data_IF_668945948830
#
_entry.id   IF_668945948830
#
_cell.length_a   1.000
_cell.length_b   1.000
_cell.length_c   1.000
_cell.angle_alpha   90.00
_cell.angle_beta   90.00
_cell.angle_gamma   90.00
#
_symmetry.space_group_name_H-M   'P 1'
#
loop_
_entity.id
_entity.type
_entity.pdbx_description
1 polymer ?
#
# COMPACT_ATOMS: atom_id res chain seq x y z
N UNK A 1 10.99 29.84 -5.29
CA UNK A 1 11.22 27.83 -5.81
C UNK A 1 10.17 27.39 -5.37
N UNK A 2 9.34 26.76 -6.83
CA UNK A 2 8.44 26.01 -6.39
C UNK A 2 8.09 25.00 -5.34
N UNK A 3 6.94 24.27 -4.77
CA UNK A 3 7.45 23.35 -4.04
C UNK A 3 7.51 21.84 -4.67
N UNK A 4 8.02 21.20 -6.00
CA UNK A 4 8.25 20.27 -6.76
C UNK A 4 9.78 20.48 -7.27
N UNK A 5 10.55 18.98 -6.91
CA UNK A 5 12.12 19.35 -7.20
C UNK A 5 11.88 18.85 -8.89
N UNK A 6 12.64 19.27 -9.63
CA UNK A 6 12.51 19.13 -10.78
C UNK A 6 12.94 17.71 -11.19
N UNK A 7 13.58 16.48 -10.57
CA UNK A 7 13.28 14.65 -10.51
C UNK A 7 12.02 14.63 -10.46
N UNK A 8 10.86 15.05 -9.32
CA UNK A 8 9.51 14.97 -9.37
C UNK A 8 9.07 15.58 -10.61
N UNK A 9 9.11 16.58 -11.26
CA UNK A 9 8.57 17.39 -12.85
C UNK A 9 8.87 16.61 -13.52
N UNK A 10 10.21 15.92 -13.51
CA UNK A 10 10.74 15.10 -14.86
C UNK A 10 10.21 13.91 -15.13
N UNK A 11 9.93 13.16 -13.71
CA UNK A 11 9.31 11.83 -13.43
C UNK A 11 7.39 11.96 -13.93
N UNK A 12 6.99 13.31 -13.19
CA UNK A 12 5.40 13.40 -13.17
C UNK A 12 5.32 13.27 -14.87
N UNK A 13 5.84 14.64 -15.42
CA UNK A 13 6.15 14.96 -17.32
C UNK A 13 6.41 13.56 -18.02
N UNK A 14 7.27 12.20 -17.62
CA UNK A 14 7.23 10.96 -18.52
C UNK A 14 6.43 10.02 -18.26
N UNK A 15 5.74 10.07 -16.74
CA UNK A 15 4.83 9.47 -16.57
C UNK A 15 3.32 10.01 -17.46
N UNK A 16 3.17 11.15 -17.63
CA UNK A 16 2.29 11.47 -18.39
C UNK A 16 2.32 11.08 -19.86
N UNK A 17 3.64 11.36 -20.18
CA UNK A 17 4.08 10.69 -21.96
C UNK A 17 3.51 9.43 -22.41
N UNK A 18 3.98 8.49 -20.89
CA UNK A 18 4.18 7.39 -20.81
C UNK A 18 2.43 6.68 -20.95
N UNK A 19 1.50 7.12 -20.00
CA UNK A 19 0.16 7.42 -20.20
C UNK A 19 -0.48 7.68 -20.99
N UNK A 20 -0.40 8.47 -21.64
CA UNK A 20 -0.89 9.10 -23.35
C UNK A 20 -0.37 8.25 -24.52
N UNK A 21 0.95 7.48 -24.14
CA UNK A 21 0.95 6.84 -25.18
C UNK A 21 0.63 5.41 -24.66
N UNK A 22 0.10 4.82 -23.71
CA UNK A 22 -0.41 3.52 -23.44
C UNK A 22 -2.04 3.53 -24.23
N UNK A 23 -2.92 4.57 -23.42
CA UNK A 23 -3.70 5.07 -23.89
C UNK A 23 -4.35 5.02 -25.12
N UNK A 24 -3.37 5.08 -26.27
CA UNK A 24 -3.43 4.55 -27.62
C UNK A 24 -3.93 3.60 -27.50
N UNK A 25 -3.56 2.35 -27.16
CA UNK A 25 -4.41 0.97 -27.52
C UNK A 25 -5.64 0.68 -27.25
N UNK A 26 -6.73 0.46 -27.13
CA UNK A 26 -7.55 0.09 -27.20
C UNK A 26 -8.00 -0.78 -26.29
N UNK A 27 -7.24 -1.75 -26.10
CA UNK A 27 -7.12 -2.39 -24.85
C UNK A 27 -6.89 -1.88 -23.50
N UNK A 28 -5.63 -1.17 -23.66
CA UNK A 28 -5.50 -0.23 -22.35
C UNK A 28 -6.66 0.60 -22.08
N UNK A 29 -6.88 0.95 -23.01
CA UNK A 29 -7.87 2.15 -22.58
C UNK A 29 -9.23 1.64 -22.15
N UNK A 30 -9.77 0.62 -22.54
CA UNK A 30 -10.57 -0.29 -21.93
C UNK A 30 -10.35 -0.80 -20.64
N UNK A 31 -8.73 -1.26 -19.85
CA UNK A 31 -8.77 -1.89 -18.57
C UNK A 31 -8.65 -0.67 -17.69
N UNK A 32 -8.37 0.35 -18.37
CA UNK A 32 -8.00 1.55 -17.16
C UNK A 32 -9.42 2.19 -17.11
N UNK A 33 -10.84 2.20 -17.72
CA UNK A 33 -12.44 2.83 -17.73
C UNK A 33 -12.12 1.47 -17.20
N UNK A 34 -12.64 0.07 -16.63
CA UNK A 34 -12.71 -0.38 -16.14
C UNK A 34 -12.00 -0.52 -14.66
N UNK A 35 -10.80 -0.33 -14.61
CA UNK A 35 -10.16 -0.12 -13.40
C UNK A 35 -11.00 1.62 -12.44
N UNK A 36 -11.12 2.22 -13.24
CA UNK A 36 -11.57 4.07 -13.09
C UNK A 36 -12.89 3.26 -12.30
N UNK A 37 -14.15 2.86 -12.97
CA UNK A 37 -15.53 2.77 -12.70
C UNK A 37 -15.41 1.68 -11.51
N UNK A 38 -14.26 0.74 -11.02
CA UNK A 38 -13.95 -0.53 -10.06
C UNK A 38 -13.51 0.94 -8.82
N UNK A 39 -12.88 1.62 -9.06
CA UNK A 39 -12.35 3.11 -7.85
C UNK A 39 -13.50 3.91 -7.42
N UNK A 40 -14.45 3.75 -8.57
CA UNK A 40 -15.73 4.62 -8.32
C UNK A 40 -17.19 4.11 -7.56
N UNK A 41 -16.73 2.58 -7.49
CA UNK A 41 -18.02 2.15 -6.20
C UNK A 41 -18.33 2.45 -5.15
N UNK A 42 -18.99 3.02 -4.87
CA UNK A 42 -19.73 3.50 -3.57
C UNK A 42 -18.74 3.16 -2.24
N UNK A 43 -18.55 1.46 -1.95
CA UNK A 43 -17.60 0.74 -1.25
C UNK A 43 -16.35 1.53 -0.86
N UNK A 44 -15.72 1.51 -2.38
CA UNK A 44 -14.27 1.81 -2.66
C UNK A 44 -14.43 3.14 -2.23
N UNK A 45 -15.20 4.45 -2.66
CA UNK A 45 -15.45 5.65 -2.36
C UNK A 45 -15.42 5.99 -0.79
N UNK A 46 -15.87 5.32 -0.33
CA UNK A 46 -16.18 5.57 1.25
C UNK A 46 -14.90 5.13 2.02
N UNK A 47 -14.39 4.03 1.67
CA UNK A 47 -13.16 3.62 1.74
C UNK A 47 -12.42 4.40 1.95
N UNK A 48 -12.08 4.98 0.62
CA UNK A 48 -10.86 6.00 0.54
C UNK A 48 -11.01 7.41 1.12
N UNK A 49 -12.31 7.94 1.84
CA UNK A 49 -13.00 8.91 2.19
C UNK A 49 -12.50 8.76 3.94
N UNK A 50 -12.71 7.25 4.30
CA UNK A 50 -12.83 6.80 5.98
C UNK A 50 -10.83 7.20 5.57
N UNK A 51 -9.95 6.65 5.02
CA UNK A 51 -8.74 6.52 4.87
C UNK A 51 -8.26 7.86 4.67
N UNK A 52 -9.16 8.87 3.88
CA UNK A 52 -8.29 10.22 4.48
C UNK A 52 -8.64 11.13 5.43
N UNK A 53 -10.49 10.75 6.26
CA UNK A 53 -10.84 11.57 7.41
C UNK A 53 -9.64 11.18 8.61
N UNK A 54 -9.35 9.73 8.31
CA UNK A 54 -8.33 8.71 9.38
C UNK A 54 -6.82 9.37 9.31
N UNK A 55 -6.51 9.72 8.21
CA UNK A 55 -4.94 10.82 7.79
C UNK A 55 -5.02 11.55 8.92
N UNK A 56 -6.18 12.35 7.92
CA UNK A 56 -6.21 14.11 8.61
C UNK A 56 -6.87 13.81 10.27
N UNK A 57 -6.66 13.24 11.09
CA UNK A 57 -6.91 13.00 12.44
C UNK A 57 -5.72 12.31 12.67
N UNK A 58 -4.98 11.69 12.45
CA UNK A 58 -3.29 11.61 12.43
C UNK A 58 -2.50 12.35 12.37
N UNK A 59 -2.78 13.20 11.50
CA UNK A 59 -1.95 14.51 11.39
C UNK A 59 -2.24 15.39 12.04
N UNK A 60 -3.09 16.06 12.50
CA UNK A 60 -3.71 16.43 13.52
C UNK A 60 -3.10 16.26 14.55
N UNK A 61 -2.85 15.16 15.42
CA UNK A 61 -2.34 14.87 16.52
C UNK A 61 -1.00 14.39 16.15
N UNK A 62 -0.38 14.17 15.43
CA UNK A 62 1.38 14.53 14.97
C UNK A 62 1.77 16.08 14.79
N UNK A 63 0.55 16.83 14.31
CA UNK A 63 0.86 18.91 14.85
C UNK A 63 0.87 18.70 15.85
N UNK A 64 -0.10 18.61 17.00
CA UNK A 64 0.06 19.26 18.31
C UNK A 64 0.83 18.51 19.08
N UNK A 65 1.73 17.16 18.86
CA UNK A 65 2.66 16.61 19.50
C UNK A 65 4.07 17.67 18.74
N UNK A 66 3.85 18.59 17.73
CA UNK A 66 4.83 18.70 17.19
C UNK A 66 6.05 18.13 16.11
N UNK A 67 5.32 17.13 15.96
CA UNK A 67 6.02 16.23 14.79
C UNK A 67 5.75 16.53 13.38
N UNK A 68 4.35 16.99 13.14
CA UNK A 68 4.27 17.61 12.09
C UNK A 68 4.11 18.89 11.30
N UNK A 69 4.60 19.42 10.58
CA UNK A 69 4.82 20.79 10.12
C UNK A 69 4.10 21.42 8.60
N UNK A 70 3.39 22.40 8.44
CA UNK A 70 3.17 22.47 6.98
C UNK A 70 3.76 22.28 5.94
N UNK A 71 5.21 22.23 5.99
CA UNK A 71 6.35 21.69 4.97
C UNK A 71 6.09 20.51 4.65
N UNK A 72 5.65 19.27 5.20
CA UNK A 72 5.27 18.37 5.00
C UNK A 72 4.15 17.66 4.55
N UNK A 73 3.14 18.85 4.27
CA UNK A 73 1.93 18.47 3.73
C UNK A 73 2.11 17.57 2.44
N UNK A 74 3.06 18.18 1.36
CA UNK A 74 3.11 17.38 0.01
C UNK A 74 3.55 15.86 -0.04
N UNK A 75 4.63 15.62 1.21
CA UNK A 75 4.85 14.55 1.50
C UNK A 75 4.00 13.47 1.86
N UNK A 76 2.74 14.03 3.00
CA UNK A 76 1.62 13.27 3.09
C UNK A 76 0.63 12.95 2.31
N UNK A 77 0.72 14.01 1.10
CA UNK A 77 -0.26 13.53 -0.15
C UNK A 77 0.10 12.49 -0.43
N UNK A 78 1.35 12.41 -1.03
CA UNK A 78 1.73 11.59 -1.82
C UNK A 78 2.14 9.90 -1.24
N UNK A 79 2.28 10.26 0.35
CA UNK A 79 2.16 9.01 0.90
C UNK A 79 0.73 8.48 1.14
N UNK A 80 -0.32 9.45 1.48
CA UNK A 80 -1.74 8.93 1.10
C UNK A 80 -1.92 8.12 -0.07
N UNK A 81 -1.50 8.52 -1.13
CA UNK A 81 -2.13 8.70 -2.76
C UNK A 81 -1.34 7.02 -3.60
N UNK A 82 -0.16 7.13 -2.77
CA UNK A 82 0.59 6.27 -3.24
C UNK A 82 0.63 4.45 -2.10
N UNK A 83 1.17 4.84 -1.00
CA UNK A 83 1.69 3.97 0.32
C UNK A 83 0.73 3.51 1.21
N UNK A 84 -0.53 4.14 1.25
CA UNK A 84 -1.46 3.97 2.05
C UNK A 84 -2.72 3.23 1.34
N UNK A 85 -2.74 3.80 -0.10
CA UNK A 85 -3.54 3.27 -0.60
C UNK A 85 -3.12 1.61 -1.11
N UNK A 86 -1.82 1.58 -1.22
CA UNK A 86 -1.17 0.33 -2.02
C UNK A 86 -0.98 -0.65 -0.47
N UNK A 87 -0.95 -0.02 0.79
CA UNK A 87 -1.28 -0.82 2.18
C UNK A 87 -2.54 -1.58 2.28
N UNK A 88 -3.60 -0.71 1.99
CA UNK A 88 -5.01 -0.96 2.16
C UNK A 88 -4.91 -2.26 0.93
N UNK A 89 -4.46 -1.76 0.06
CA UNK A 89 -4.73 -3.03 -1.29
C UNK A 89 -4.57 -4.74 -0.29
N UNK A 90 -2.84 -4.25 -0.15
CA UNK A 90 -2.31 -5.54 0.20
C UNK A 90 -2.69 -6.49 1.34
N UNK A 91 -3.41 -5.19 2.22
CA UNK A 91 -3.74 -5.60 3.87
C UNK A 91 -5.26 -6.36 3.99
N UNK A 92 -6.12 -5.76 2.65
CA UNK A 92 -7.44 -6.21 2.50
C UNK A 92 -7.63 -7.38 1.82
N UNK A 93 -6.44 -8.43 0.50
CA UNK A 93 -6.24 -9.07 0.11
C UNK A 93 -5.85 -9.88 0.53
N UNK A 94 -4.97 -9.82 1.57
CA UNK A 94 -4.40 -10.92 2.06
C UNK A 94 -4.72 -12.24 3.00
N UNK A 95 -4.58 -13.25 3.07
CA UNK A 95 -5.06 -14.27 4.34
C UNK A 95 -4.31 -14.05 5.41
N UNK A 96 -2.88 -13.45 5.33
CA UNK A 96 -2.28 -13.31 6.30
C UNK A 96 -2.20 -12.22 6.86
N UNK A 97 -2.90 -11.66 7.67
CA UNK A 97 -2.95 -9.88 8.29
C UNK A 97 -1.38 -9.95 9.03
N UNK A 98 -1.31 -10.76 10.08
CA UNK A 98 -0.60 -10.52 10.80
C UNK A 98 1.07 -10.48 10.60
N UNK A 99 1.57 -11.66 9.92
CA UNK A 99 2.67 -11.30 9.08
C UNK A 99 3.04 -10.21 7.90
N UNK A 100 1.95 -9.28 7.29
CA UNK A 100 1.71 -8.22 6.35
C UNK A 100 1.78 -7.00 7.74
N UNK A 101 1.71 -7.39 8.93
CA UNK A 101 2.23 -6.04 9.91
C UNK A 101 3.47 -5.38 9.80
N UNK A 102 4.46 -6.76 9.96
CA UNK A 102 6.18 -6.37 10.24
C UNK A 102 6.73 -6.40 8.96
N UNK A 103 6.14 -6.73 7.77
CA UNK A 103 6.70 -6.52 6.67
C UNK A 103 6.34 -5.00 6.03
N UNK A 104 5.25 -5.07 6.26
CA UNK A 104 4.73 -3.39 5.38
C UNK A 104 5.88 -2.32 6.40
N UNK A 105 6.12 -2.22 7.39
CA UNK A 105 6.63 -1.86 8.69
C UNK A 105 8.17 -1.45 8.32
N UNK A 106 9.03 -2.53 8.15
CA UNK A 106 9.95 -2.90 7.46
C UNK A 106 10.32 -2.40 6.09
N UNK A 107 9.00 -2.64 5.64
CA UNK A 107 9.47 -2.36 3.64
C UNK A 107 9.28 -0.74 4.01
N UNK A 108 8.73 -0.28 4.50
CA UNK A 108 8.44 1.39 4.45
C UNK A 108 9.24 1.71 4.88
N UNK A 109 10.14 1.76 6.22
CA UNK A 109 11.28 2.04 6.69
C UNK A 109 12.64 2.28 5.68
N UNK A 110 12.84 0.69 5.13
CA UNK A 110 14.03 0.63 4.25
C UNK A 110 13.92 1.65 2.79
N UNK A 111 12.15 1.41 2.06
CA UNK A 111 12.49 2.33 0.62
C UNK A 111 12.11 4.08 1.01
N UNK A 112 11.66 4.32 2.25
CA UNK A 112 11.35 5.78 2.46
C UNK A 112 12.57 6.45 3.08
N UNK A 113 13.66 5.74 3.52
CA UNK A 113 15.15 6.68 4.03
C UNK A 113 15.85 6.70 2.61
N UNK A 114 15.77 5.43 1.92
CA UNK A 114 16.29 5.81 0.28
C UNK A 114 15.35 6.89 -0.28
N UNK A 115 14.48 6.87 -0.52
CA UNK A 115 13.63 7.73 -1.12
C UNK A 115 13.67 9.46 -1.16
N UNK A 116 13.65 9.06 0.32
CA UNK A 116 13.46 10.73 0.78
C UNK A 116 14.89 10.94 0.59
N UNK A 117 15.66 10.68 0.88
CA UNK A 117 17.47 11.09 0.70
C UNK A 117 17.51 11.36 -0.26
N UNK A 118 17.21 10.59 -1.39
CA UNK A 118 17.27 10.89 -2.91
C UNK A 118 16.60 12.25 -3.38
N UNK A 119 15.54 12.00 -2.96
CA UNK A 119 14.27 12.44 -3.91
C UNK A 119 14.94 14.08 -3.12
N UNK A 120 15.18 14.85 -1.80
CA UNK A 120 15.63 15.91 -1.00
C UNK A 120 16.89 16.13 -1.46
N UNK A 121 18.22 15.53 -1.73
CA UNK A 121 19.74 15.41 -1.71
C UNK A 121 20.26 15.86 -3.24
N UNK A 122 19.41 15.49 -4.21
CA UNK A 122 20.01 14.91 -5.29
C UNK A 122 19.59 15.37 -6.72
N UNK A 123 18.93 16.73 -6.30
CA UNK A 123 17.83 17.01 -7.83
C UNK A 123 19.23 17.48 -8.50
N UNK A 124 19.09 17.25 -9.93
CA UNK A 124 19.85 18.03 -10.66
C UNK A 124 19.01 19.10 -11.63
N UNK A 125 19.57 19.32 -12.30
CA UNK A 125 18.52 20.69 -13.11
C UNK A 125 18.04 20.19 -14.03
N UNK A 126 16.69 20.95 -14.26
CA UNK A 126 15.54 19.73 -14.80
C UNK A 126 16.13 19.65 -16.37
N UNK A 127 16.40 19.84 -17.12
CA UNK A 127 17.22 18.98 -18.49
C UNK A 127 17.84 17.79 -17.98
N UNK A 128 19.11 17.97 -17.05
CA UNK A 128 19.20 16.88 -16.57
C UNK A 128 18.52 15.46 -16.57
N UNK A 129 17.93 15.99 -15.33
CA UNK A 129 16.81 14.95 -14.78
C UNK A 129 15.45 14.25 -15.94
N UNK A 130 15.34 15.74 -16.81
CA UNK A 130 14.49 15.05 -18.25
C UNK A 130 15.05 13.78 -18.85
N UNK A 131 16.50 13.82 -19.24
CA UNK A 131 17.37 12.91 -19.69
C UNK A 131 17.74 11.78 -19.28
N UNK A 132 18.26 11.29 -17.97
CA UNK A 132 18.31 10.98 -16.86
C UNK A 132 17.28 9.97 -16.33
N UNK A 133 16.14 10.06 -16.19
CA UNK A 133 14.94 9.13 -15.83
C UNK A 133 15.02 8.26 -17.01
N UNK A 134 14.25 8.62 -18.21
CA UNK A 134 13.76 7.72 -19.02
C UNK A 134 15.33 6.81 -19.32
N UNK A 135 16.67 7.12 -19.33
CA UNK A 135 17.80 6.01 -19.60
C UNK A 135 17.64 5.00 -18.59
N UNK A 136 17.52 5.44 -17.24
CA UNK A 136 17.31 4.58 -15.98
C UNK A 136 16.16 3.50 -15.92
N UNK A 137 15.12 3.89 -16.79
CA UNK A 137 13.52 3.29 -16.86
C UNK A 137 13.87 2.47 -17.77
N UNK A 138 14.68 2.65 -19.14
CA UNK A 138 14.93 1.78 -19.99
C UNK A 138 16.31 0.90 -19.42
N UNK A 139 16.78 1.29 -18.76
CA UNK A 139 18.02 0.20 -18.01
C UNK A 139 16.92 -0.96 -17.32
N UNK A 140 16.20 -0.01 -16.49
CA UNK A 140 15.40 -1.47 -15.70
C UNK A 140 14.63 -2.27 -16.64
N UNK A 141 13.73 -1.44 -17.58
CA UNK A 141 12.90 -2.35 -18.57
C UNK A 141 13.75 -3.49 -18.92
N UNK A 142 14.38 -3.32 -19.53
CA UNK A 142 15.63 -4.17 -19.79
C UNK A 142 15.95 -5.10 -19.31
N UNK A 143 16.68 -4.95 -17.97
CA UNK A 143 16.97 -6.06 -17.07
C UNK A 143 15.79 -6.57 -16.81
N UNK A 144 14.07 -6.24 -16.10
CA UNK A 144 13.38 -6.61 -16.09
C UNK A 144 12.77 -8.09 -17.42
N UNK A 145 12.82 -7.41 -18.68
CA UNK A 145 13.00 -8.47 -19.80
C UNK A 145 13.93 -9.57 -19.92
N UNK A 146 15.18 -9.30 -19.24
CA UNK A 146 16.04 -9.89 -19.54
C UNK A 146 16.47 -11.07 -18.45
N UNK A 147 15.86 -10.29 -16.90
CA UNK A 147 15.35 -11.42 -16.10
C UNK A 147 14.49 -12.47 -16.17
N UNK A 148 13.54 -12.24 -17.22
CA UNK A 148 12.35 -12.67 -17.35
C UNK A 148 12.42 -14.23 -18.43
N UNK A 149 13.37 -14.32 -18.93
CA UNK A 149 14.12 -15.98 -20.00
C UNK A 149 15.44 -15.68 -19.34
N UNK A 150 16.04 -17.15 -19.46
CA UNK A 150 17.01 -17.71 -19.10
C UNK A 150 17.62 -17.37 -20.13
N UNK A 151 17.42 -17.47 -21.74
CA UNK A 151 18.15 -17.06 -22.98
C UNK A 151 19.14 -15.56 -22.83
N UNK A 152 18.32 -14.91 -22.21
CA UNK A 152 19.10 -13.41 -21.93
C UNK A 152 19.40 -13.20 -20.61
N UNK A 153 20.26 -14.57 -19.51
CA UNK A 153 20.80 -14.00 -18.35
C UNK A 153 22.51 -13.49 -18.39
N UNK A 154 22.52 -13.70 -19.61
CA UNK A 154 24.04 -12.58 -19.69
C UNK A 154 23.70 -10.81 -19.84
N UNK A 155 22.68 -10.86 -20.16
CA UNK A 155 22.20 -9.23 -20.41
C UNK A 155 21.57 -8.87 -18.85
N UNK A 156 20.98 -9.53 -18.04
CA UNK A 156 20.23 -9.75 -16.65
C UNK A 156 21.41 -9.56 -15.82
N UNK A 157 22.64 -10.11 -15.87
CA UNK A 157 23.81 -9.80 -15.44
C UNK A 157 24.27 -8.17 -15.72
N UNK A 158 24.19 -8.57 -16.23
CA UNK A 158 25.15 -6.39 -16.78
C UNK A 158 23.96 -5.70 -16.21
N UNK A 159 22.86 -5.53 -16.64
CA UNK A 159 21.88 -4.94 -16.37
C UNK A 159 21.76 -3.94 -14.71
N UNK A 160 22.05 -5.85 -14.00
CA UNK A 160 21.71 -5.87 -12.58
C UNK A 160 23.80 -4.77 -11.54
N UNK A 161 24.59 -5.92 -12.50
CA UNK A 161 25.74 -4.78 -12.05
C UNK A 161 25.62 -3.18 -12.30
N UNK A 162 25.18 -3.12 -13.79
CA UNK A 162 24.89 -1.36 -13.89
C UNK A 162 24.11 -0.48 -12.84
N UNK A 163 23.44 -1.18 -12.85
CA UNK A 163 22.02 -0.48 -11.80
C UNK A 163 22.80 -0.69 -10.34
N UNK A 164 23.58 -1.48 -9.85
CA UNK A 164 24.31 -1.91 -8.80
C UNK A 164 25.19 -0.48 -8.59
N UNK A 165 26.31 -0.41 -9.99
CA UNK A 165 27.20 0.71 -9.38
C UNK A 165 26.44 1.95 -9.76
N UNK A 166 25.38 2.56 -10.29
CA UNK A 166 24.82 3.58 -10.22
C UNK A 166 24.21 3.70 -8.54
N UNK A 167 23.41 2.62 -8.36
CA UNK A 167 23.23 3.23 -6.71
C UNK A 167 23.97 3.02 -5.74
N UNK A 168 25.88 2.38 -6.14
CA UNK A 168 26.65 2.95 -5.22
C UNK A 168 27.14 4.39 -5.31
N UNK A 169 27.39 4.58 -6.77
CA UNK A 169 27.45 6.30 -7.43
C UNK A 169 26.55 6.63 -6.48
N UNK A 170 25.66 6.93 -6.54
CA UNK A 170 24.30 7.67 -5.88
C UNK A 170 24.52 7.49 -4.15
N UNK A 171 25.30 6.53 -3.21
CA UNK A 171 24.71 6.56 -2.49
C UNK A 171 26.14 7.11 -1.91
N UNK A 172 27.11 7.06 -2.44
CA UNK A 172 28.63 7.55 -2.53
C UNK A 172 28.55 9.10 -1.98
N UNK A 173 27.70 9.52 -3.03
CA UNK A 173 27.38 10.96 -3.22
C UNK A 173 26.90 11.79 -1.63
N UNK A 174 25.58 10.65 -1.54
CA UNK A 174 24.37 11.40 -0.55
C UNK A 174 25.37 11.31 1.00
N UNK A 175 26.37 9.98 1.04
CA UNK A 175 27.12 10.01 2.08
C UNK A 175 27.95 11.07 2.04
N UNK A 176 28.84 11.35 1.01
CA UNK A 176 29.56 12.49 1.03
C UNK A 176 29.11 13.79 1.36
N UNK A 177 27.86 14.12 0.84
CA UNK A 177 26.90 15.44 1.29
C UNK A 177 26.26 15.38 2.30
N UNK A 178 26.30 14.21 3.04
CA UNK A 178 25.58 13.87 4.28
C UNK A 178 26.61 14.59 4.84
N UNK A 179 27.93 14.04 5.47
CA UNK A 179 28.72 14.45 6.11
C UNK A 179 29.43 15.88 5.99
N UNK A 180 29.51 16.34 4.82
CA UNK A 180 29.34 18.13 4.32
C UNK A 180 28.30 19.26 5.16
N UNK A 181 27.26 18.37 5.21
CA UNK A 181 26.31 19.00 5.88
C UNK A 181 25.54 18.64 6.96
N UNK A 182 26.25 17.91 7.93
CA UNK A 182 25.94 17.22 8.83
C UNK A 182 24.95 17.36 10.18
N UNK A 183 25.34 18.70 10.29
CA UNK A 183 24.14 20.52 10.87
C UNK A 183 22.72 20.02 10.66
N UNK A 184 22.58 19.95 9.25
CA UNK A 184 21.24 20.28 9.07
C UNK A 184 20.58 19.16 8.51
N UNK A 185 21.49 17.57 8.58
CA UNK A 185 20.87 16.69 8.95
C UNK A 185 20.56 16.47 10.17
N UNK A 186 21.10 16.77 11.12
CA UNK A 186 20.66 16.99 12.76
C UNK A 186 19.11 17.57 12.90
N UNK A 187 19.27 18.51 11.75
CA UNK A 187 18.24 19.48 12.27
C UNK A 187 16.70 18.40 12.85
N UNK A 188 15.82 18.76 13.52
CA UNK A 188 14.38 18.45 13.61
C UNK A 188 14.13 18.34 12.79
N UNK A 189 13.80 19.00 11.51
CA UNK A 189 12.97 19.36 10.44
C UNK A 189 13.07 18.20 9.53
N UNK A 190 14.48 17.80 8.94
CA UNK A 190 15.03 16.60 8.21
C UNK A 190 14.95 15.69 9.53
N UNK A 191 14.85 14.85 10.39
CA UNK A 191 14.51 14.06 11.10
C UNK A 191 12.58 13.98 11.38
N UNK A 192 12.26 14.95 10.77
CA UNK A 192 10.41 14.85 10.99
C UNK A 192 10.24 14.23 9.41
N UNK A 193 10.82 14.30 8.52
CA UNK A 193 10.67 14.20 6.92
C UNK A 193 10.98 12.79 6.80
N UNK A 194 12.11 12.66 7.31
CA UNK A 194 12.50 11.08 7.37
C UNK A 194 11.19 9.97 8.13
N UNK A 195 11.41 10.16 9.27
CA UNK A 195 10.19 10.01 10.12
C UNK A 195 8.90 9.90 9.64
N UNK A 196 8.55 10.91 9.09
CA UNK A 196 7.10 11.23 8.71
C UNK A 196 6.37 9.91 7.75
N UNK A 197 6.87 9.18 6.98
CA UNK A 197 6.10 7.85 6.19
C UNK A 197 6.21 6.27 7.46
N UNK A 198 7.24 6.29 7.64
CA UNK A 198 7.04 5.27 8.66
C UNK A 198 6.27 5.64 10.60
N UNK A 199 6.47 6.85 10.28
CA UNK A 199 5.45 7.23 11.41
C UNK A 199 4.08 6.87 11.20
N UNK A 200 3.14 7.60 10.20
CA UNK A 200 1.96 7.55 9.45
C UNK A 200 1.86 6.06 8.86
N UNK A 201 2.55 5.06 8.49
CA UNK A 201 2.45 3.88 8.49
C UNK A 201 1.97 2.88 10.11
N UNK A 202 2.97 3.44 10.58
CA UNK A 202 2.29 2.81 12.11
C UNK A 202 1.24 2.91 12.48
N UNK A 203 0.81 4.38 12.50
CA UNK A 203 -0.34 4.78 12.70
C UNK A 203 -1.41 4.50 12.37
N UNK A 204 -1.30 4.63 11.03
CA UNK A 204 -2.15 3.75 10.10
C UNK A 204 -2.59 2.42 10.26
N UNK A 205 -2.15 1.73 10.74
CA UNK A 205 -2.17 0.68 10.95
C UNK A 205 -3.39 -0.19 12.05
N UNK A 206 -4.00 0.40 12.67
CA UNK A 206 -5.06 0.68 12.97
C UNK A 206 -6.44 0.71 12.28
N UNK A 207 -5.95 1.57 11.52
CA UNK A 207 -7.47 1.69 10.78
C UNK A 207 -7.28 0.76 9.67
N UNK A 208 -6.10 0.12 9.08
CA UNK A 208 -5.93 -1.20 7.88
C UNK A 208 -6.66 -2.45 8.90
N UNK A 209 -6.42 -2.45 10.33
CA UNK A 209 -6.93 -3.73 10.82
C UNK A 209 -8.42 -3.54 10.89
N UNK A 210 -9.20 -2.30 10.72
CA UNK A 210 -10.37 -2.26 11.19
C UNK A 210 -11.19 -2.57 9.82
N UNK A 211 -10.37 -1.86 8.98
CA UNK A 211 -11.00 -2.47 7.45
C UNK A 211 -10.90 -3.64 6.84
N UNK A 212 -9.83 -4.58 6.88
CA UNK A 212 -9.88 -6.01 7.07
C UNK A 212 -10.80 -6.66 7.65
N UNK A 213 -10.79 -6.34 9.19
CA UNK A 213 -12.03 -6.55 10.08
C UNK A 213 -13.44 -6.77 9.19
N UNK A 214 -13.72 -5.45 8.69
CA UNK A 214 -15.11 -5.20 8.06
C UNK A 214 -15.44 -6.42 6.86
N UNK A 215 -14.21 -5.81 5.91
CA UNK A 215 -14.18 -6.81 4.97
C UNK A 215 -14.61 -8.33 4.78
N UNK A 216 -13.40 -9.18 5.90
CA UNK A 216 -13.81 -10.41 6.56
C UNK A 216 -14.99 -10.31 6.84
N UNK A 217 -15.60 -9.86 7.57
CA UNK A 217 -17.34 -9.90 8.19
C UNK A 217 -17.80 -9.81 6.61
N UNK A 218 -18.08 -9.12 6.10
CA UNK A 218 -18.76 -9.02 4.96
C UNK A 218 -18.53 -10.43 4.15
N UNK A 219 -17.25 -10.70 3.66
CA UNK A 219 -16.94 -11.72 2.73
C UNK A 219 -17.87 -12.73 4.11
N UNK A 220 -17.64 -13.34 4.71
CA UNK A 220 -18.61 -14.15 5.43
C UNK A 220 -20.15 -14.08 5.29
N UNK A 221 -20.92 -12.95 5.28
CA UNK A 221 -22.10 -12.37 5.65
C UNK A 221 -22.79 -12.99 3.90
N UNK A 222 -21.70 -12.42 3.05
CA UNK A 222 -21.72 -12.88 1.73
C UNK A 222 -21.99 -14.22 1.32
N UNK A 223 -21.09 -14.95 1.90
CA UNK A 223 -20.95 -16.59 2.01
C UNK A 223 -22.42 -17.09 2.48
N UNK A 224 -22.87 -16.57 3.36
CA UNK A 224 -23.73 -16.97 4.37
C UNK A 224 -25.58 -16.71 3.66
N UNK A 225 -25.31 -15.40 2.57
CA UNK A 225 -26.32 -15.46 1.99
C UNK A 225 -26.14 -16.46 0.41
N UNK A 226 -25.10 -16.96 0.48
CA UNK A 226 -24.86 -18.14 -0.68
C UNK A 226 -25.35 -19.27 -0.23
N UNK A 227 -26.08 -20.00 -1.03
CA UNK A 227 -26.29 -21.55 -1.04
C UNK A 227 -27.99 -21.56 -0.75
N UNK A 228 -28.26 -21.74 -0.08
CA UNK A 228 -29.78 -22.56 0.45
C UNK A 228 -30.28 -21.20 0.83
N UNK A 229 -31.61 -21.17 0.50
CA UNK A 229 -32.60 -20.23 0.95
C UNK A 229 -32.46 -20.08 2.13
N UNK A 230 -32.74 -19.16 3.07
CA UNK A 230 -32.19 -18.95 4.83
C UNK A 230 -33.55 -18.36 4.97
N UNK A 231 -34.34 -18.30 6.13
CA UNK A 231 -35.15 -17.21 6.44
C UNK A 231 -34.22 -15.88 7.15
N UNK A 232 -35.30 -14.65 7.16
CA UNK A 232 -34.17 -13.95 7.36
C UNK A 232 -33.94 -13.53 9.94
N UNK A 233 -34.80 -14.31 10.05
CA UNK A 233 -34.43 -14.98 11.29
C UNK A 233 -33.26 -15.37 11.80
N UNK A 234 -33.06 -16.78 10.79
CA UNK A 234 -32.20 -17.42 10.86
C UNK A 234 -30.72 -17.08 10.55
N UNK A 235 -31.02 -15.67 9.31
CA UNK A 235 -29.61 -14.80 8.94
C UNK A 235 -29.08 -14.01 10.01
N UNK A 236 -30.21 -13.20 10.68
CA UNK A 236 -29.93 -12.35 11.79
C UNK A 236 -29.03 -13.05 12.79
N UNK A 237 -29.58 -14.21 13.15
CA UNK A 237 -29.03 -14.90 14.51
C UNK A 237 -27.55 -15.72 13.77
N UNK A 238 -27.30 -16.07 12.81
CA UNK A 238 -25.98 -16.44 12.23
C UNK A 238 -24.83 -15.14 12.75
N UNK A 239 -25.35 -14.52 12.06
CA UNK A 239 -24.62 -13.08 11.94
C UNK A 239 -24.29 -12.43 13.24
N UNK A 240 -25.23 -12.36 13.92
CA UNK A 240 -24.82 -11.85 15.45
C UNK A 240 -24.02 -12.78 16.30
N UNK A 241 -24.36 -14.23 15.97
CA UNK A 241 -23.71 -15.37 16.69
C UNK A 241 -21.99 -15.76 16.25
N UNK A 242 -21.60 -15.29 14.68
CA UNK A 242 -20.52 -14.96 14.17
C UNK A 242 -19.52 -13.97 14.67
N UNK A 243 -20.74 -12.69 14.55
CA UNK A 243 -19.89 -11.43 15.53
C UNK A 243 -19.62 -11.55 17.07
N UNK A 244 -20.29 -12.37 17.86
CA UNK A 244 -19.83 -12.65 19.26
C UNK A 244 -18.84 -13.89 19.17
N UNK A 245 -18.70 -14.73 18.46
CA UNK A 245 -17.63 -15.51 18.16
C UNK A 245 -16.34 -15.14 18.21
N UNK A 246 -15.97 -14.14 16.84
CA UNK A 246 -15.07 -13.57 16.41
C UNK A 246 -14.78 -12.10 16.81
N UNK A 247 -15.80 -11.30 17.08
CA UNK A 247 -15.43 -10.25 17.89
C UNK A 247 -14.24 -9.27 16.79
N UNK A 248 -13.12 -9.21 17.50
CA UNK A 248 -11.92 -7.98 16.97
C UNK A 248 -11.21 -9.34 16.23
N UNK A 249 -11.64 -10.43 16.35
CA UNK A 249 -10.37 -11.48 15.96
C UNK A 249 -10.09 -11.39 14.25
N UNK A 250 -9.15 -11.30 13.57
CA UNK A 250 -9.14 -11.37 11.95
C UNK A 250 -8.64 -13.22 11.94
N UNK A 251 -8.14 -13.82 12.88
CA UNK A 251 -7.58 -14.81 12.58
C UNK A 251 -9.03 -15.78 12.71
N UNK A 252 -9.62 -15.67 13.27
CA UNK A 252 -10.87 -16.44 13.55
C UNK A 252 -11.93 -16.05 11.98
N UNK A 253 -12.17 -15.14 12.02
CA UNK A 253 -12.85 -14.66 11.07
C UNK A 253 -11.97 -15.80 9.66
N UNK A 254 -10.82 -15.84 8.95
CA UNK A 254 -9.87 -16.20 8.60
C UNK A 254 -9.85 -18.23 8.45
N UNK A 255 -10.12 -18.49 9.81
CA UNK A 255 -10.26 -19.96 9.81
C UNK A 255 -11.68 -19.97 9.14
N UNK A 256 -12.78 -19.41 9.97
CA UNK A 256 -13.88 -20.12 9.08
C UNK A 256 -14.09 -19.79 7.53
N UNK A 257 -13.61 -18.76 7.40
CA UNK A 257 -13.51 -18.54 5.99
C UNK A 257 -12.75 -19.76 5.07
N UNK A 258 -11.88 -20.84 5.47
CA UNK A 258 -10.86 -21.14 4.74
C UNK A 258 -11.25 -22.35 4.87
N UNK A 259 -12.11 -22.65 6.70
CA UNK A 259 -12.04 -24.09 6.76
C UNK A 259 -13.82 -24.46 6.54
N UNK A 260 -14.60 -23.72 6.68
CA UNK A 260 -16.30 -24.08 7.57
C UNK A 260 -17.08 -22.80 6.03
N UNK A 261 -16.17 -22.64 5.20
CA UNK A 261 -16.68 -22.42 3.63
C UNK A 261 -18.55 -22.72 3.25
N UNK A 262 -17.95 -23.71 3.41
CA UNK A 262 -18.92 -24.72 2.62
C UNK A 262 -20.10 -24.70 3.76
N UNK A 263 -19.85 -25.29 4.80
CA UNK A 263 -20.77 -24.94 6.02
C UNK A 263 -21.47 -23.91 6.24
N UNK A 264 -21.38 -22.82 5.81
CA UNK A 264 -21.59 -21.21 6.07
C UNK A 264 -22.76 -21.24 4.97
N UNK A 265 -22.52 -22.18 3.88
CA UNK A 265 -23.59 -21.94 2.62
C UNK A 265 -25.05 -22.84 2.92
N UNK A 266 -24.25 -23.69 3.74
CA UNK A 266 -25.23 -25.14 4.19
C UNK A 266 -26.47 -24.87 5.78
N UNK A 267 -25.87 -23.85 6.17
CA UNK A 267 -26.73 -23.50 7.40
C UNK A 267 -28.62 -23.40 7.37
N UNK A 268 -28.91 -24.30 8.17
CA UNK A 268 -30.64 -24.44 7.66
C UNK A 268 -31.06 -23.93 9.25
N UNK A 269 -30.39 -24.39 10.39
CA UNK A 269 -30.89 -24.40 11.90
C UNK A 269 -30.18 -23.50 12.41
N UNK A 270 -30.42 -23.33 13.74
CA UNK A 270 -29.82 -22.26 14.68
C UNK A 270 -28.77 -23.74 15.30
N UNK A 271 -29.25 -24.32 15.58
CA UNK A 271 -28.13 -25.72 16.02
C UNK A 271 -26.96 -25.83 14.45
N UNK A 272 -27.26 -25.94 13.93
CA UNK A 272 -25.88 -25.40 12.66
C UNK A 272 -25.27 -24.68 12.90
N UNK A 273 -25.32 -23.15 13.01
CA UNK A 273 -24.92 -22.10 13.84
C UNK A 273 -23.70 -22.20 15.10
N UNK A 274 -24.61 -22.98 16.23
CA UNK A 274 -23.97 -23.11 17.35
C UNK A 274 -22.84 -24.29 16.61
N UNK A 275 -23.03 -25.48 16.00
CA UNK A 275 -22.01 -26.34 16.06
C UNK A 275 -20.72 -25.63 15.70
N UNK A 276 -21.56 -24.80 14.74
CA UNK A 276 -20.06 -23.62 13.19
C UNK A 276 -19.29 -22.59 14.42
N UNK A 277 -19.90 -22.48 15.09
CA UNK A 277 -19.31 -21.89 16.50
C UNK A 277 -18.50 -22.14 17.13
N UNK A 278 -18.66 -23.27 17.80
CA UNK A 278 -18.40 -24.43 19.25
C UNK A 278 -17.06 -25.18 18.47
N UNK A 279 -16.87 -25.52 17.35
CA UNK A 279 -15.51 -25.68 16.73
C UNK A 279 -14.32 -24.66 17.24
N UNK A 280 -14.00 -24.82 17.57
CA UNK A 280 -12.48 -23.92 18.46
C UNK A 280 -11.85 -24.38 17.48
N UNK A 281 -10.85 -23.41 17.07
CA UNK A 281 -9.37 -23.00 16.60
C UNK A 281 -8.61 -23.79 17.50
N UNK A 282 -8.45 -24.91 17.76
CA UNK A 282 -7.35 -25.43 18.30
C UNK A 282 -6.17 -24.37 18.37
N UNK A 283 -5.04 -23.79 19.16
CA UNK A 283 -4.33 -22.92 19.61
C UNK A 283 -3.06 -23.47 18.70
#
# INVERSE_FOLDING_TARGET
MGPFNNREIATAFWVIVFLAFALRKADIRKSFVAVLRAFCQFKILLSVFLMVFYTLAVVRLLAAIGLWKVSLLKDTIVWLCVNAMAMMIRFITSDDAENIFQKVLTDSFKSVIVLEFLVNTYTFSLPTELVLVPILTLIAMVDVIASSDEKYSAVAKITKWVQMIISFVILAIVVNRAISNFQTLLSLDTFRSIALAPLLSLLFTPFLYVMALISKYELVFLRLNFGLEKERRLKRYARRRILIYAGLSLRKLQHLLRNHAADLMHIQTKADVDRLVQQRVNP
#
